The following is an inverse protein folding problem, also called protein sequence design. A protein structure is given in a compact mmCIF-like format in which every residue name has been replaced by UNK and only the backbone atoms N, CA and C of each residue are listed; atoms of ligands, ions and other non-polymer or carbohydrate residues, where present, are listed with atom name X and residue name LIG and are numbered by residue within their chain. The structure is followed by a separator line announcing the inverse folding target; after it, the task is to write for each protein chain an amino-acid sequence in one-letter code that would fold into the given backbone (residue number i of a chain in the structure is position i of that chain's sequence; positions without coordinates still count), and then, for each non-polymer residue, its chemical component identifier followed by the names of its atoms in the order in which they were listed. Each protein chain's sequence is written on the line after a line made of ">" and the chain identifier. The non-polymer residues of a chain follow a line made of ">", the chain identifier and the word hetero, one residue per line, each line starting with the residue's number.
data_IF_499575783963
#
_entry.id   IF_499575783963
#
_cell.length_a   1.000
_cell.length_b   1.000
_cell.length_c   1.000
_cell.angle_alpha   90.00
_cell.angle_beta   90.00
_cell.angle_gamma   90.00
#
_symmetry.space_group_name_H-M   'P 1'
#
loop_
_entity.id
_entity.type
_entity.pdbx_description
1 polymer ?
#
# COMPACT_ATOMS: atom_id res chain seq x y z
N UNK A 1 15.75 -13.41 3.48
CA UNK A 1 15.38 -12.71 4.52
C UNK A 1 14.08 -11.29 3.51
N UNK A 2 14.94 -10.99 2.58
CA UNK A 2 13.65 -9.41 1.94
C UNK A 2 12.13 -9.52 1.45
N UNK A 3 11.61 -10.79 1.60
CA UNK A 3 10.41 -10.74 1.34
C UNK A 3 9.56 -10.40 2.57
N UNK A 4 9.90 -11.06 3.94
CA UNK A 4 9.57 -10.25 5.50
C UNK A 4 9.57 -8.85 5.29
N UNK A 5 10.17 -8.11 4.92
CA UNK A 5 10.73 -6.50 4.74
C UNK A 5 9.79 -6.00 4.42
N UNK A 6 9.24 -6.46 2.98
CA UNK A 6 8.37 -5.73 1.99
C UNK A 6 6.86 -5.95 2.53
N UNK A 7 6.73 -7.13 3.19
CA UNK A 7 5.61 -7.80 3.45
C UNK A 7 5.29 -6.80 4.75
N UNK A 8 5.60 -6.41 5.61
CA UNK A 8 5.61 -5.55 6.99
C UNK A 8 5.76 -4.39 6.54
N UNK A 9 5.96 -4.13 5.84
CA UNK A 9 6.25 -2.28 5.31
C UNK A 9 4.65 -1.82 4.38
N UNK A 10 4.25 -3.18 3.45
CA UNK A 10 2.86 -3.10 3.42
C UNK A 10 1.46 -3.00 3.91
N UNK A 11 1.93 -4.00 5.45
CA UNK A 11 0.80 -3.99 6.70
C UNK A 11 0.88 -2.66 7.17
N UNK A 12 2.17 -2.10 7.58
CA UNK A 12 1.93 -1.01 8.22
C UNK A 12 1.14 0.22 7.38
N UNK A 13 1.31 0.32 5.82
CA UNK A 13 0.67 1.42 4.96
C UNK A 13 -0.81 0.96 4.84
N UNK A 14 -1.31 -0.35 5.25
CA UNK A 14 -2.58 -0.89 5.10
C UNK A 14 -2.98 -0.56 6.70
N UNK A 15 -2.43 -0.75 7.47
CA UNK A 15 -2.74 0.07 8.78
C UNK A 15 -3.10 1.48 9.46
N UNK A 16 -2.43 2.03 8.55
CA UNK A 16 -2.34 3.65 8.45
C UNK A 16 -3.63 4.10 7.70
N UNK A 17 -3.87 3.13 6.77
CA UNK A 17 -4.86 3.87 5.56
C UNK A 17 -5.89 3.15 6.48
N UNK A 18 -6.35 2.29 7.46
CA UNK A 18 -7.44 2.05 7.92
C UNK A 18 -7.86 2.73 9.22
N UNK A 19 -6.96 3.24 9.76
CA UNK A 19 -7.00 4.15 10.77
C UNK A 19 -7.41 5.79 10.26
N UNK A 20 -7.00 5.95 8.61
CA UNK A 20 -7.41 7.27 8.26
C UNK A 20 -8.86 7.06 7.95
N UNK A 21 -9.69 6.05 6.95
CA UNK A 21 -10.72 5.50 6.98
C UNK A 21 -11.85 5.65 8.24
N UNK A 22 -10.98 4.92 9.42
CA UNK A 22 -12.00 5.01 10.77
C UNK A 22 -12.07 6.94 11.29
N UNK A 23 -11.07 7.40 10.69
CA UNK A 23 -11.19 9.45 11.13
C UNK A 23 -12.10 9.93 10.17
N UNK A 24 -12.22 9.26 9.00
CA UNK A 24 -13.06 10.11 8.10
C UNK A 24 -14.64 9.41 8.35
N UNK A 25 -14.47 8.25 9.13
CA UNK A 25 -16.20 7.47 9.36
C UNK A 25 -16.62 8.63 10.27
N UNK A 26 -15.82 8.90 11.37
CA UNK A 26 -16.11 9.74 12.33
C UNK A 26 -16.29 11.06 12.41
N UNK A 27 -15.63 11.40 11.29
CA UNK A 27 -15.61 13.23 10.92
C UNK A 27 -17.22 13.21 10.42
N UNK A 28 -17.26 12.01 9.63
CA UNK A 28 -18.64 12.23 8.71
C UNK A 28 -20.19 11.92 9.75
N UNK A 29 -19.85 11.34 11.01
CA UNK A 29 -20.74 10.94 11.86
C UNK A 29 -20.95 12.65 12.85
N UNK A 30 -20.60 13.27 13.14
CA UNK A 30 -20.19 14.46 13.52
C UNK A 30 -21.26 15.31 12.67
N UNK A 31 -22.27 16.30 13.91
CA UNK A 31 -23.56 16.52 13.73
C UNK A 31 -23.31 17.77 12.56
N UNK A 32 -22.05 18.27 12.69
CA UNK A 32 -21.48 19.26 11.65
C UNK A 32 -20.58 19.05 11.21
N UNK A 33 -20.09 18.46 10.14
CA UNK A 33 -19.00 17.88 10.11
C UNK A 33 -17.69 18.98 9.15
N UNK A 34 -16.72 18.83 9.50
CA UNK A 34 -15.69 19.99 9.16
C UNK A 34 -14.95 19.05 7.71
N UNK A 35 -15.54 20.09 6.99
CA UNK A 35 -14.99 19.64 5.09
C UNK A 35 -13.98 19.65 4.89
N UNK A 36 -12.75 20.77 5.43
CA UNK A 36 -11.57 20.82 5.30
C UNK A 36 -11.06 19.86 6.01
N UNK A 37 -11.18 19.53 6.84
CA UNK A 37 -10.77 18.15 7.80
C UNK A 37 -10.81 16.81 7.28
N UNK A 38 -12.06 16.88 6.37
CA UNK A 38 -12.40 15.80 5.77
C UNK A 38 -11.91 15.60 4.21
N UNK A 39 -11.32 16.61 3.71
CA UNK A 39 -10.34 16.54 2.29
C UNK A 39 -9.19 16.42 2.79
N UNK A 40 -8.52 17.21 3.80
CA UNK A 40 -7.36 16.51 4.34
C UNK A 40 -7.15 15.16 4.57
N UNK A 41 -8.14 14.61 5.24
CA UNK A 41 -8.10 13.26 5.66
C UNK A 41 -8.27 12.37 3.96
N UNK A 42 -9.11 12.63 3.28
CA UNK A 42 -9.21 11.84 2.15
C UNK A 42 -7.79 12.36 1.32
N UNK A 43 -7.38 13.16 1.19
CA UNK A 43 -5.78 13.53 0.51
C UNK A 43 -4.89 12.92 1.14
N UNK A 44 -4.41 12.37 2.76
CA UNK A 44 -3.87 11.55 3.22
C UNK A 44 -4.51 9.87 3.09
N UNK A 45 -5.23 9.55 2.83
CA UNK A 45 -5.78 8.12 2.25
C UNK A 45 -5.14 7.91 1.18
N UNK A 46 -5.58 8.78 0.62
CA UNK A 46 -5.27 8.55 -1.63
C UNK A 46 -3.80 8.75 -1.24
N UNK A 47 -3.05 9.36 -0.87
CA UNK A 47 -1.29 9.28 -1.00
C UNK A 47 -1.35 7.72 -0.66
N UNK A 48 -1.66 6.99 0.67
CA UNK A 48 -1.14 5.89 1.39
C UNK A 48 -1.91 4.82 0.55
N UNK A 49 -2.76 5.13 0.05
CA UNK A 49 -3.06 4.07 -1.32
C UNK A 49 -2.12 3.72 -2.08
N UNK A 50 -2.04 5.12 -2.81
CA UNK A 50 -0.92 5.31 -4.14
C UNK A 50 0.58 4.91 -3.64
N UNK A 51 1.07 5.04 -2.43
CA UNK A 51 2.45 4.36 -2.07
C UNK A 51 2.05 2.62 -1.99
N UNK A 52 0.94 1.94 -1.32
CA UNK A 52 0.88 0.67 -1.52
C UNK A 52 0.46 -0.01 -2.63
N UNK A 53 -0.25 0.83 -3.60
CA UNK A 53 -0.21 0.21 -5.32
C UNK A 53 1.61 0.39 -5.62
N UNK A 54 2.40 1.53 -5.43
CA UNK A 54 3.38 1.44 -5.92
C UNK A 54 4.36 0.16 -5.34
N UNK A 55 4.52 -0.24 -3.75
CA UNK A 55 5.05 -0.86 -3.15
C UNK A 55 4.49 -2.40 -4.10
N UNK A 56 2.93 -3.03 -4.00
CA UNK A 56 2.88 -3.57 -4.59
C UNK A 56 3.31 -4.27 -6.02
N UNK A 57 3.32 -3.35 -6.77
CA UNK A 57 3.87 -3.46 -8.39
C UNK A 57 5.59 -3.96 -8.17
N UNK A 58 6.36 -2.84 -7.46
CA UNK A 58 7.79 -3.28 -7.40
C UNK A 58 7.95 -4.40 -6.57
N UNK A 59 7.15 -5.41 -5.65
CA UNK A 59 7.11 -6.64 -4.79
C UNK A 59 6.77 -7.38 -5.76
N UNK A 60 5.85 -7.20 -6.80
CA UNK A 60 5.31 -8.03 -8.16
C UNK A 60 6.29 -8.18 -8.75
N UNK A 61 6.79 -6.83 -9.35
CA UNK A 61 7.91 -6.87 -10.81
C UNK A 61 9.18 -7.61 -10.19
N UNK A 62 9.49 -7.61 -8.27
CA UNK A 62 10.75 -8.45 -8.11
C UNK A 62 10.63 -9.23 -8.09
N UNK A 63 8.99 -10.34 -7.93
CA UNK A 63 8.91 -11.69 -7.86
C UNK A 63 9.21 -12.19 -9.32
N UNK A 64 8.84 -11.44 -10.30
CA UNK A 64 8.99 -12.08 -11.58
C UNK A 64 10.13 -12.06 -12.25
N UNK A 65 11.16 -10.92 -12.43
CA UNK A 65 12.44 -10.82 -12.18
C UNK A 65 13.21 -12.05 -11.69
N UNK A 66 13.13 -12.32 -10.54
CA UNK A 66 14.05 -13.38 -9.36
C UNK A 66 13.04 -15.00 -10.49
N UNK A 67 11.66 -15.15 -11.09
CA UNK A 67 11.60 -16.39 -11.84
C UNK A 67 12.29 -16.48 -12.86
N UNK A 68 12.49 -15.32 -13.86
CA UNK A 68 13.03 -15.44 -14.90
C UNK A 68 14.53 -16.05 -14.63
N UNK A 69 15.24 -15.33 -13.86
CA UNK A 69 17.11 -15.59 -13.98
C UNK A 69 17.06 -17.49 -13.34
N UNK A 70 16.21 -17.73 -12.81
CA UNK A 70 16.40 -19.45 -12.81
C UNK A 70 15.85 -20.52 -13.88
N UNK A 71 14.91 -19.73 -14.56
CA UNK A 71 14.59 -20.17 -15.81
C UNK A 71 15.57 -20.44 -17.47
N UNK A 72 16.25 -19.64 -17.20
CA UNK A 72 17.51 -19.20 -18.30
C UNK A 72 18.47 -20.12 -18.56
N UNK A 73 18.94 -21.29 -16.71
CA UNK A 73 19.85 -21.98 -16.96
C UNK A 73 19.48 -23.31 -17.66
N UNK A 74 18.29 -23.63 -18.16
CA UNK A 74 17.84 -24.86 -18.39
C UNK A 74 17.55 -24.89 -19.65
N UNK A 75 17.79 -24.05 -20.31
CA UNK A 75 17.91 -24.45 -21.79
C UNK A 75 19.47 -24.25 -22.60
N UNK A 76 20.18 -24.56 -22.12
CA UNK A 76 21.68 -24.07 -22.70
C UNK A 76 22.39 -25.99 -22.28
N UNK A 77 21.85 -26.49 -22.59
CA UNK A 77 22.41 -28.06 -22.90
C UNK A 77 21.29 -28.86 -23.98
#
# INVERSE_FOLDING_TARGET
>A
MFGRIMSGRIEALEAKKDILDARIQQEHARPQPDSIRLQSLKRMRLRLKDDLVRMQQRAARAIRQGRHARGQLTAAF
#
